data_IF_787385013295
#
_entry.id   IF_787385013295
#
_cell.length_a   1.000
_cell.length_b   1.000
_cell.length_c   1.000
_cell.angle_alpha   90.00
_cell.angle_beta   90.00
_cell.angle_gamma   90.00
#
_symmetry.space_group_name_H-M   'P 1'
#
loop_
_entity.id
_entity.type
_entity.pdbx_description
1 polymer ?
#
# COMPACT_ATOMS: atom_id res chain seq x y z
N UNK A 1 -10.71 -11.20 -5.97
CA UNK A 1 -10.94 -9.74 -5.74
C UNK A 1 -10.95 -9.62 -4.66
N UNK A 2 -11.84 -10.52 -3.85
CA UNK A 2 -12.61 -10.52 -2.38
C UNK A 2 -11.95 -10.49 -1.37
N UNK A 3 -10.41 -10.66 -1.54
CA UNK A 3 -9.24 -10.14 -1.20
C UNK A 3 -9.52 -8.57 -0.37
N UNK A 4 -9.17 -8.35 -2.11
CA UNK A 4 -8.65 -6.91 -2.04
C UNK A 4 -10.03 -6.37 -1.49
N UNK A 5 -11.19 -6.25 -2.25
CA UNK A 5 -12.49 -5.90 -1.21
C UNK A 5 -12.41 -5.77 0.00
N UNK A 6 -12.25 -6.90 1.13
CA UNK A 6 -11.68 -7.08 2.35
C UNK A 6 -10.58 -6.08 2.46
N UNK A 7 -9.70 -6.01 2.13
CA UNK A 7 -8.38 -4.51 2.50
C UNK A 7 -9.32 -3.32 2.28
N UNK A 8 -9.86 -2.93 1.49
CA UNK A 8 -10.38 -1.73 1.02
C UNK A 8 -11.35 -1.55 1.74
N UNK A 9 -12.44 -1.85 1.89
CA UNK A 9 -13.31 -2.02 2.94
C UNK A 9 -12.57 -2.25 4.50
N UNK A 10 -11.63 -2.32 4.95
CA UNK A 10 -11.15 -2.35 6.13
C UNK A 10 -10.77 -0.86 6.66
N UNK A 11 -11.22 -0.67 7.96
CA UNK A 11 -11.51 0.40 9.20
C UNK A 11 -10.00 0.86 8.83
N UNK A 12 -9.17 -0.17 8.82
CA UNK A 12 -7.81 0.58 9.68
C UNK A 12 -6.31 0.92 8.47
N UNK A 13 -7.24 0.28 7.52
CA UNK A 13 -6.35 0.69 5.77
C UNK A 13 -6.80 1.95 5.90
N UNK A 14 -8.19 2.46 5.72
CA UNK A 14 -8.53 3.88 5.32
C UNK A 14 -7.91 4.33 6.40
N UNK A 15 -8.10 4.34 7.83
CA UNK A 15 -7.24 4.78 8.67
C UNK A 15 -6.07 5.52 8.20
N UNK A 16 -5.17 4.49 8.18
CA UNK A 16 -3.61 4.55 7.89
C UNK A 16 -3.50 5.46 6.27
N UNK A 17 -4.22 4.96 5.48
CA UNK A 17 -4.24 5.92 4.07
C UNK A 17 -4.46 7.70 4.58
N UNK A 18 -5.08 7.58 5.61
CA UNK A 18 -5.68 8.98 6.21
C UNK A 18 -4.69 9.94 6.53
N UNK A 19 -4.24 8.90 7.49
CA UNK A 19 -3.06 8.95 8.37
C UNK A 19 -1.89 9.88 8.00
N UNK A 20 -1.30 9.12 6.56
CA UNK A 20 -0.20 9.31 5.62
C UNK A 20 -0.82 10.61 4.54
N UNK A 21 -2.30 10.87 4.33
CA UNK A 21 -2.39 11.81 3.79
C UNK A 21 -2.52 12.90 4.40
N UNK A 22 -2.75 13.49 5.64
CA UNK A 22 -2.47 14.29 6.89
C UNK A 22 -1.02 14.98 7.08
N UNK A 23 0.26 13.76 6.42
CA UNK A 23 1.35 14.44 6.54
C UNK A 23 1.86 15.00 4.68
N UNK A 24 0.95 14.70 4.09
CA UNK A 24 1.37 14.64 2.32
C UNK A 24 0.22 15.63 1.62
N UNK A 25 -0.55 15.97 2.14
CA UNK A 25 -1.31 17.12 2.11
C UNK A 25 -0.97 18.32 0.94
N UNK A 26 0.47 18.82 1.74
CA UNK A 26 0.88 19.96 1.32
C UNK A 26 2.38 19.26 0.24
N UNK A 27 2.59 18.57 0.18
CA UNK A 27 3.66 17.88 -0.86
C UNK A 27 3.59 18.03 -2.15
N UNK A 28 3.70 18.03 -3.22
CA UNK A 28 4.03 18.40 -4.50
C UNK A 28 4.21 17.01 -5.48
N UNK A 29 4.99 16.33 -4.70
CA UNK A 29 5.35 15.00 -5.27
C UNK A 29 5.62 13.50 -4.29
N UNK A 30 5.55 12.75 -4.13
CA UNK A 30 5.70 11.71 -3.49
C UNK A 30 4.36 11.58 -2.60
N UNK A 31 3.41 11.35 -3.44
CA UNK A 31 2.30 11.31 -2.49
C UNK A 31 2.14 9.25 -2.22
N UNK A 32 1.46 8.93 -1.12
CA UNK A 32 1.02 7.68 -1.11
C UNK A 32 0.09 7.85 -1.04
N UNK A 33 -0.87 8.08 -2.05
CA UNK A 33 -2.54 8.06 -1.18
C UNK A 33 -2.98 6.09 -2.40
N UNK A 34 -4.24 6.07 -2.75
CA UNK A 34 -4.81 5.07 -2.74
C UNK A 34 -4.45 4.82 -4.97
N UNK A 35 -4.62 6.15 -5.40
CA UNK A 35 -3.80 6.26 -6.81
C UNK A 35 -2.27 5.75 -6.76
N UNK A 36 -1.43 5.86 -5.98
CA UNK A 36 0.14 5.39 -5.83
C UNK A 36 -0.09 3.94 -5.78
N UNK A 37 -0.54 3.24 -5.29
CA UNK A 37 -0.87 1.83 -4.40
C UNK A 37 -1.51 1.10 -5.66
N UNK A 38 -2.95 1.81 -6.29
CA UNK A 38 -3.53 0.86 -7.62
C UNK A 38 -2.34 0.77 -8.76
N UNK A 39 -1.69 2.09 -8.96
CA UNK A 39 -0.57 2.16 -10.04
C UNK A 39 0.56 1.14 -9.70
N UNK A 40 1.40 0.49 -8.53
CA UNK A 40 2.04 0.56 -8.14
C UNK A 40 1.45 -1.28 -7.99
N UNK A 41 0.65 -1.89 -7.40
CA UNK A 41 -0.48 -2.76 -8.31
C UNK A 41 -0.61 -3.34 -9.19
N UNK A 42 -0.73 -2.41 -10.47
CA UNK A 42 -1.12 -2.23 -12.29
C UNK A 42 1.12 -2.89 -12.37
N UNK A 43 1.35 -2.32 -11.88
CA UNK A 43 3.05 -1.95 -12.74
C UNK A 43 3.54 -3.71 -12.47
N UNK A 44 3.05 -3.76 -10.92
CA UNK A 44 3.91 -5.09 -10.57
C UNK A 44 3.24 -5.98 -11.32
N UNK A 45 1.93 -6.24 -11.23
CA UNK A 45 0.97 -7.06 -12.11
C UNK A 45 1.69 -7.58 -13.58
N UNK A 46 2.25 -6.35 -14.31
CA UNK A 46 2.24 -6.56 -15.66
C UNK A 46 4.15 -7.18 -15.84
N UNK A 47 4.88 -6.56 -14.80
CA UNK A 47 5.93 -7.24 -14.53
C UNK A 47 6.16 -8.24 -14.20
N UNK A 48 5.04 -9.00 -13.70
CA UNK A 48 5.46 -10.38 -12.89
C UNK A 48 4.49 -11.52 -14.29
N UNK A 49 3.95 -10.79 -15.09
CA UNK A 49 3.48 -11.50 -16.37
C UNK A 49 4.74 -10.93 -17.58
N UNK A 50 5.35 -10.44 -17.88
CA UNK A 50 6.25 -10.58 -18.43
C UNK A 50 7.35 -11.22 -17.96
N UNK A 51 8.02 -11.41 -17.02
CA UNK A 51 8.65 -12.23 -16.13
C UNK A 51 8.77 -13.40 -16.55
N UNK A 52 7.12 -13.86 -16.59
CA UNK A 52 6.73 -15.78 -16.84
C UNK A 52 6.46 -16.18 -15.12
N UNK A 53 6.20 -15.16 -14.53
CA UNK A 53 6.13 -15.49 -12.94
C UNK A 53 4.56 -15.24 -12.62
N UNK A 54 3.97 -16.32 -12.83
CA UNK A 54 2.50 -16.18 -12.65
C UNK A 54 2.25 -16.28 -11.17
N UNK A 55 2.13 -14.92 -10.34
CA UNK A 55 1.25 -14.65 -9.28
C UNK A 55 -0.26 -14.86 -9.39
N UNK A 56 -1.45 -15.27 -8.08
CA UNK A 56 -2.01 -14.35 -8.25
C UNK A 56 -2.65 -13.13 -8.28
N UNK A 57 -3.42 -12.36 -9.01
CA UNK A 57 -3.24 -11.04 -9.15
C UNK A 57 -4.20 -10.77 -7.71
N UNK A 58 -4.67 -11.00 -7.50
CA UNK A 58 -5.26 -10.80 -6.10
C UNK A 58 -3.95 -10.56 -4.28
N UNK A 59 -2.99 -11.72 -4.71
CA UNK A 59 -1.54 -11.37 -4.14
C UNK A 59 -0.73 -10.53 -4.34
N UNK A 60 -0.70 -9.71 -5.62
CA UNK A 60 0.49 -8.91 -6.27
C UNK A 60 -0.63 -7.74 -5.68
N UNK A 61 -2.00 -7.42 -6.00
CA UNK A 61 -2.49 -6.26 -5.68
C UNK A 61 -2.83 -5.91 -3.79
N UNK A 62 -2.75 -7.22 -3.22
CA UNK A 62 -2.67 -6.64 -2.01
C UNK A 62 -1.68 -6.65 -1.20
N UNK A 63 -0.47 -6.92 -1.26
CA UNK A 63 1.12 -6.50 -1.12
C UNK A 63 1.22 -5.03 -2.01
N UNK A 64 0.81 -4.42 -3.03
CA UNK A 64 0.84 -3.31 -3.65
C UNK A 64 -0.18 -2.05 -2.53
N UNK A 65 -1.16 -2.79 -2.42
CA UNK A 65 -2.18 -2.15 -1.49
C UNK A 65 -1.20 -1.76 0.50
N UNK A 66 -0.67 -2.89 0.61
CA UNK A 66 -0.17 -2.37 1.88
C UNK A 66 1.24 -2.25 2.11
N UNK A 67 1.86 -2.45 1.38
CA UNK A 67 3.70 -2.29 1.34
C UNK A 67 3.77 -0.31 1.81
N UNK A 68 2.93 0.09 1.63
CA UNK A 68 3.21 1.56 2.44
C UNK A 68 2.38 2.35 3.09
N UNK A 69 1.27 1.51 4.01
CA UNK A 69 0.43 1.58 4.89
C UNK A 69 1.26 2.35 6.30
N UNK A 70 2.34 1.79 6.59
CA UNK A 70 3.04 2.21 7.41
C UNK A 70 3.70 3.80 7.44
N UNK A 71 4.01 4.52 6.29
CA UNK A 71 4.50 5.37 6.20
C UNK A 71 4.26 6.54 6.85
N UNK A 72 2.81 7.08 7.72
CA UNK A 72 2.60 7.72 8.45
C UNK A 72 3.53 7.31 9.45
N UNK A 73 3.95 6.25 10.30
CA UNK A 73 5.34 6.12 11.31
C UNK A 73 6.41 6.56 10.80
N UNK A 74 6.90 6.70 10.06
CA UNK A 74 8.16 7.10 9.29
C UNK A 74 8.28 8.41 9.78
N UNK A 75 7.09 9.59 9.12
CA UNK A 75 6.99 10.64 9.13
C UNK A 75 6.77 11.18 10.79
N UNK A 76 6.51 10.23 11.52
CA UNK A 76 5.42 10.40 12.96
C UNK A 76 7.11 10.49 13.91
N UNK A 77 7.83 8.98 13.61
CA UNK A 77 8.89 8.41 14.34
C UNK A 77 10.06 8.21 13.86
N UNK A 78 10.02 8.30 12.97
CA UNK A 78 11.39 8.05 11.85
C UNK A 78 11.49 6.56 11.87
N UNK A 79 10.81 5.58 12.07
CA UNK A 79 10.80 4.27 11.94
C UNK A 79 10.81 3.59 10.25
N UNK A 80 11.04 2.86 10.19
CA UNK A 80 10.88 1.75 8.58
C UNK A 80 9.73 1.94 8.15
N UNK A 81 9.24 2.26 7.38
CA UNK A 81 8.09 2.31 6.72
C UNK A 81 7.91 0.91 6.16
N UNK A 82 8.87 -0.21 5.75
CA UNK A 82 8.50 -1.27 5.07
C UNK A 82 8.43 -2.45 6.37
N UNK A 83 9.12 -2.21 7.41
CA UNK A 83 8.83 -2.73 8.52
C UNK A 83 7.50 -2.98 9.41
N UNK A 84 6.75 -1.42 9.70
CA UNK A 84 6.04 -0.96 9.97
C UNK A 84 4.48 -1.48 9.26
N UNK A 85 4.54 -1.09 7.78
CA UNK A 85 3.87 -1.67 7.12
C UNK A 85 3.25 -3.21 7.10
N UNK A 86 4.71 -4.50 7.24
CA UNK A 86 4.04 -5.49 7.14
C UNK A 86 3.68 -5.78 8.82
N UNK A 87 4.31 -5.47 9.74
CA UNK A 87 3.23 -5.46 10.67
C UNK A 87 1.65 -4.85 11.07
N UNK A 88 1.64 -3.80 10.34
CA UNK A 88 0.29 -3.08 10.34
C UNK A 88 -0.68 -4.04 9.46
N UNK A 89 -0.18 -5.21 8.42
CA UNK A 89 -0.79 -5.51 8.04
C UNK A 89 -0.80 -7.44 8.18
N UNK A 90 -0.65 -7.14 9.73
CA UNK A 90 -0.92 -8.79 10.28
C UNK A 90 -2.41 -8.76 10.68
N UNK A 91 -2.39 -7.85 11.57
CA UNK A 91 -4.06 -7.31 11.66
C UNK A 91 -5.33 -6.98 10.72
#
# INVERSE_FOLDING_TARGET
MERINRILENKYFQEYLQNIYRWEVNRKFCCHDFEHSLAVARIAYLISLEKGKIWPQDIIYAAAFLHDIGRWQEYEGGRDHAEASAELAEG
#
